data_IF_852356558598
#
_entry.id   IF_852356558598
#
_cell.length_a   1.000
_cell.length_b   1.000
_cell.length_c   1.000
_cell.angle_alpha   90.00
_cell.angle_beta   90.00
_cell.angle_gamma   90.00
#
_symmetry.space_group_name_H-M   'P 1'
#
loop_
_entity.id
_entity.type
_entity.pdbx_description
1 polymer ?
#
# COMPACT_ATOMS: atom_id res chain seq x y z
N UNK A 1 -19.20 -12.58 -9.05
CA UNK A 1 -18.25 -12.86 -10.67
C UNK A 1 -17.35 -11.20 -10.61
N UNK A 2 -18.16 -10.34 -10.45
CA UNK A 2 -17.36 -9.33 -11.18
C UNK A 2 -16.69 -8.87 -10.12
N UNK A 3 -16.97 -8.58 -8.82
CA UNK A 3 -15.76 -8.65 -7.89
C UNK A 3 -14.62 -9.52 -7.87
N UNK A 4 -14.90 -10.70 -8.19
CA UNK A 4 -13.02 -11.31 -8.17
C UNK A 4 -12.25 -10.86 -9.01
N UNK A 5 -12.91 -9.90 -9.74
CA UNK A 5 -11.63 -9.12 -11.06
C UNK A 5 -10.76 -8.33 -10.40
N UNK A 6 -11.04 -7.44 -9.67
CA UNK A 6 -10.23 -7.33 -8.81
C UNK A 6 -8.75 -7.96 -7.82
N UNK A 7 -9.64 -9.19 -8.04
CA UNK A 7 -8.69 -9.86 -6.86
C UNK A 7 -8.06 -10.82 -8.09
N UNK A 8 -8.32 -11.14 -9.17
CA UNK A 8 -7.26 -11.46 -10.20
C UNK A 8 -6.20 -10.73 -10.52
N UNK A 9 -6.35 -9.53 -10.46
CA UNK A 9 -5.69 -8.28 -10.72
C UNK A 9 -4.14 -9.05 -9.79
N UNK A 10 -3.75 -8.80 -8.67
CA UNK A 10 -2.93 -9.60 -8.17
C UNK A 10 -2.71 -11.28 -8.43
N UNK A 11 -1.52 -10.88 -9.22
CA UNK A 11 -1.12 -12.59 -9.67
C UNK A 11 0.56 -12.48 -9.16
N UNK A 12 0.96 -13.44 -9.43
CA UNK A 12 2.20 -13.20 -8.93
C UNK A 12 2.97 -12.24 -9.80
N UNK A 13 2.89 -12.16 -10.77
CA UNK A 13 4.11 -11.35 -11.49
C UNK A 13 3.94 -9.63 -10.66
N UNK A 14 2.21 -9.33 -11.06
CA UNK A 14 2.06 -8.01 -10.46
C UNK A 14 2.87 -7.84 -8.93
N UNK A 15 2.67 -8.96 -7.89
CA UNK A 15 3.29 -8.74 -6.87
C UNK A 15 4.50 -9.09 -6.94
N UNK A 16 5.20 -9.32 -7.76
CA UNK A 16 6.87 -9.22 -7.83
C UNK A 16 7.07 -7.62 -7.96
N UNK A 17 6.37 -7.15 -9.17
CA UNK A 17 6.40 -5.66 -9.70
C UNK A 17 6.05 -4.69 -8.74
N UNK A 18 5.40 -4.92 -6.97
CA UNK A 18 4.92 -4.29 -6.41
C UNK A 18 6.02 -4.52 -5.24
N UNK A 19 6.48 -5.82 -5.51
CA UNK A 19 7.34 -6.03 -4.24
C UNK A 19 8.90 -5.49 -4.45
N UNK A 20 8.97 -5.15 -5.77
CA UNK A 20 10.30 -4.26 -6.02
C UNK A 20 10.07 -2.71 -6.38
N UNK A 21 8.91 -2.24 -6.56
CA UNK A 21 8.35 -1.00 -6.41
C UNK A 21 8.90 -0.68 -4.66
N UNK A 22 8.61 -1.23 -3.57
CA UNK A 22 8.94 -1.29 -2.56
C UNK A 22 10.53 -0.99 -2.38
N UNK A 23 11.18 -2.02 -2.99
CA UNK A 23 12.50 -1.70 -2.96
C UNK A 23 13.02 -0.76 -3.18
N UNK A 24 12.44 -0.38 -4.66
CA UNK A 24 13.18 0.80 -5.11
C UNK A 24 12.75 2.48 -4.55
N UNK A 25 12.06 2.52 -4.23
CA UNK A 25 11.19 3.40 -2.99
C UNK A 25 12.31 3.77 -1.85
N UNK A 26 12.53 2.62 -1.11
CA UNK A 26 13.39 2.62 0.43
C UNK A 26 14.80 3.23 -0.24
N UNK A 27 15.25 2.61 -1.37
CA UNK A 27 16.59 3.31 -1.78
C UNK A 27 16.92 4.46 -2.62
N UNK A 28 15.78 5.20 -2.72
CA UNK A 28 15.25 6.56 -3.65
C UNK A 28 15.42 7.76 -2.90
N UNK A 29 14.62 7.43 -1.43
CA UNK A 29 14.41 8.24 -0.60
C UNK A 29 13.53 9.35 -1.33
N UNK A 30 13.21 10.39 -0.82
CA UNK A 30 12.41 11.83 -1.28
C UNK A 30 11.28 11.10 -1.64
N UNK A 31 10.38 10.00 -1.40
CA UNK A 31 8.98 9.66 -1.76
C UNK A 31 7.70 10.63 -1.18
N UNK A 32 6.73 10.83 -2.11
CA UNK A 32 5.80 11.49 -2.13
C UNK A 32 4.63 10.87 -1.51
N UNK A 33 3.71 11.76 -1.02
CA UNK A 33 1.93 11.28 -0.83
C UNK A 33 1.71 10.35 -1.84
N UNK A 34 1.50 10.96 -3.09
CA UNK A 34 0.68 10.26 -4.06
C UNK A 34 1.58 8.76 -4.84
N UNK A 35 2.78 8.45 -4.24
CA UNK A 35 3.33 7.60 -4.65
C UNK A 35 2.92 6.60 -3.71
N UNK A 36 3.00 7.21 -2.31
CA UNK A 36 2.63 5.48 -1.38
C UNK A 36 1.39 5.54 -1.46
N UNK A 37 0.51 6.47 -2.14
CA UNK A 37 -1.02 6.22 -2.57
C UNK A 37 -1.37 5.24 -3.23
N UNK A 38 -0.74 5.47 -4.40
CA UNK A 38 -0.79 4.72 -5.28
C UNK A 38 -0.05 3.04 -5.33
N UNK A 39 0.49 2.99 -4.19
CA UNK A 39 0.34 1.61 -4.06
C UNK A 39 0.04 1.15 -2.92
N UNK A 40 -0.37 1.71 -2.42
CA UNK A 40 -1.85 1.18 -1.39
C UNK A 40 -3.02 1.16 -2.33
N UNK A 41 -2.88 1.58 -3.29
CA UNK A 41 -4.50 0.97 -3.93
C UNK A 41 -4.00 -0.05 -5.05
N UNK A 42 -2.67 -0.03 -5.40
CA UNK A 42 -2.32 -0.80 -5.44
C UNK A 42 -2.63 -2.74 -5.10
N UNK A 43 -2.53 -2.35 -4.06
CA UNK A 43 -2.74 -3.58 -3.20
C UNK A 43 -4.20 -3.28 -2.26
N UNK A 44 -4.80 -3.19 -2.69
CA UNK A 44 -6.25 -3.19 -2.45
C UNK A 44 -6.64 -1.85 -1.39
N UNK A 45 -5.72 -1.59 -0.93
CA UNK A 45 -6.24 -0.23 0.29
C UNK A 45 -7.29 0.80 -0.64
N UNK A 46 -8.26 1.53 0.27
CA UNK A 46 -8.76 2.38 -0.36
C UNK A 46 -9.10 3.48 0.97
N UNK A 47 -9.53 4.26 0.57
CA UNK A 47 -9.53 5.39 1.53
C UNK A 47 -10.55 5.28 2.35
N UNK A 48 -10.71 5.66 3.61
CA UNK A 48 -11.80 5.56 4.44
C UNK A 48 -12.47 7.04 4.82
N UNK A 49 -13.51 7.28 4.91
CA UNK A 49 -14.42 8.42 4.92
C UNK A 49 -13.80 8.44 6.94
N UNK A 50 -13.16 8.16 7.18
CA UNK A 50 -13.31 8.43 9.05
C UNK A 50 -12.99 9.81 9.14
N UNK A 51 -13.56 10.01 10.44
CA UNK A 51 -13.02 11.62 10.84
C UNK A 51 -11.53 11.52 11.39
N UNK A 52 -10.98 12.55 11.04
CA UNK A 52 -9.77 12.42 11.74
C UNK A 52 -8.73 13.33 10.54
N UNK A 53 -7.80 13.95 11.09
CA UNK A 53 -7.32 14.74 10.71
C UNK A 53 -5.91 14.12 9.22
N UNK A 54 -6.14 13.18 9.45
CA UNK A 54 -4.92 12.43 7.99
C UNK A 54 -5.68 11.70 7.91
N UNK A 55 -5.63 10.90 6.25
CA UNK A 55 -6.28 10.11 5.48
C UNK A 55 -5.92 8.77 5.97
N UNK A 56 -7.16 7.84 5.80
CA UNK A 56 -6.28 6.19 6.64
C UNK A 56 -6.80 5.70 4.96
N UNK A 57 -6.29 4.29 5.32
CA UNK A 57 -6.49 3.71 4.51
C UNK A 57 -6.79 2.58 5.02
N UNK A 58 -7.67 1.55 4.22
CA UNK A 58 -7.93 0.35 4.64
C UNK A 58 -7.66 -0.59 3.38
N UNK A 59 -7.61 -1.61 3.83
CA UNK A 59 -7.36 -3.12 2.64
C UNK A 59 -8.71 -3.75 2.88
N UNK A 60 -9.78 -3.96 1.59
CA UNK A 60 -10.44 -4.29 1.84
C UNK A 60 -10.54 -5.78 1.91
N UNK A 61 -9.52 -6.50 1.29
CA UNK A 61 -9.64 -7.22 0.78
C UNK A 61 -9.16 -8.36 2.25
N UNK A 62 -8.33 -7.79 3.14
CA UNK A 62 -7.80 -8.38 4.22
C UNK A 62 -7.55 -7.37 5.60
N UNK A 63 -9.03 -7.79 5.73
CA UNK A 63 -9.67 -6.84 7.02
C UNK A 63 -8.93 -6.87 8.21
N UNK A 64 -7.87 -7.72 8.18
CA UNK A 64 -7.17 -7.95 9.82
C UNK A 64 -5.97 -7.21 9.43
N UNK A 65 -5.70 -6.40 8.46
CA UNK A 65 -4.45 -5.44 8.30
C UNK A 65 -4.92 -4.25 9.35
N UNK A 66 -3.89 -3.87 9.47
CA UNK A 66 -3.89 -2.43 10.55
C UNK A 66 -4.48 -1.31 9.51
N UNK A 67 -5.62 -0.29 10.15
CA UNK A 67 -5.31 0.78 9.13
C UNK A 67 -4.07 1.69 9.04
N UNK A 68 -4.27 1.96 7.86
CA UNK A 68 -2.56 2.77 7.28
C UNK A 68 -2.93 4.46 7.09
N UNK A 69 -2.21 4.99 8.00
CA UNK A 69 -1.95 6.00 8.14
C UNK A 69 -1.33 6.95 6.81
N UNK A 70 -1.43 7.95 5.84
CA UNK A 70 -0.94 8.53 4.63
C UNK A 70 -0.20 9.72 4.88
N UNK A 71 0.39 10.55 5.88
CA UNK A 71 0.11 12.17 5.83
C UNK A 71 0.40 12.80 4.52
N UNK A 72 -0.96 13.38 4.43
CA UNK A 72 -0.40 14.68 3.46
C UNK A 72 0.72 16.03 3.68
N UNK A 73 1.50 15.87 2.72
CA UNK A 73 2.33 17.31 3.00
C UNK A 73 2.36 17.85 1.48
N UNK A 74 1.89 17.58 0.65
CA UNK A 74 1.01 18.92 -0.52
C UNK A 74 2.45 18.06 -1.31
N UNK A 75 3.14 19.05 -1.72
CA UNK A 75 4.40 18.73 -2.50
C UNK A 75 5.38 18.00 -2.64
N UNK A 76 5.85 18.19 -0.64
CA UNK A 76 6.89 17.54 -0.08
C UNK A 76 6.99 16.36 -0.13
N UNK A 77 8.26 15.84 0.02
CA UNK A 77 8.49 14.34 0.35
C UNK A 77 8.31 14.11 1.94
N UNK A 78 7.68 12.83 2.01
CA UNK A 78 7.97 12.72 3.66
C UNK A 78 9.44 12.46 4.23
N UNK A 79 9.20 12.57 5.19
CA UNK A 79 10.49 12.44 6.14
C UNK A 79 10.75 10.72 5.41
N UNK A 80 12.18 10.47 5.54
CA UNK A 80 12.22 8.82 5.10
C UNK A 80 11.94 8.00 6.19
N UNK A 81 12.17 8.34 7.43
CA UNK A 81 11.05 7.47 8.74
C UNK A 81 9.90 7.32 8.70
N UNK A 82 8.98 8.43 8.23
CA UNK A 82 7.78 8.36 8.05
C UNK A 82 7.17 6.89 6.86
N UNK A 83 8.30 7.67 5.72
CA UNK A 83 8.01 6.86 4.53
C UNK A 83 8.81 5.09 4.87
N UNK A 84 9.39 5.21 5.52
CA UNK A 84 9.40 3.43 5.48
C UNK A 84 9.14 2.77 6.65
N UNK A 85 8.24 3.62 6.99
CA UNK A 85 7.20 2.97 8.05
C UNK A 85 5.71 2.43 7.73
N UNK A 86 6.04 3.31 6.68
CA UNK A 86 4.58 3.37 5.62
C UNK A 86 4.42 2.09 4.78
N UNK A 87 6.07 1.72 4.17
CA UNK A 87 6.16 0.50 3.54
C UNK A 87 6.17 -0.41 4.17
N UNK A 88 6.84 -0.64 5.40
CA UNK A 88 6.80 -1.59 5.98
C UNK A 88 5.47 -2.30 6.09
N UNK A 89 4.20 -1.54 6.12
CA UNK A 89 3.45 -1.67 6.08
C UNK A 89 2.24 -2.63 5.27
N UNK A 90 3.13 -1.73 3.86
CA UNK A 90 2.37 -2.12 2.97
C UNK A 90 3.42 -3.72 2.57
N UNK A 91 4.33 -3.44 2.82
CA UNK A 91 4.70 -4.99 2.90
C UNK A 91 4.55 -6.39 3.46
N UNK A 92 3.54 -5.84 4.42
CA UNK A 92 3.14 -6.74 5.12
C UNK A 92 1.31 -7.00 4.32
N UNK A 93 0.88 -6.02 3.01
CA UNK A 93 0.06 -6.84 2.16
C UNK A 93 0.36 -7.22 1.47
N UNK A 94 1.34 -7.02 0.99
CA UNK A 94 1.68 -7.99 -0.27
C UNK A 94 2.16 -9.61 0.41
N UNK A 95 2.84 -9.55 1.85
CA UNK A 95 2.86 -11.00 2.09
C UNK A 95 1.73 -11.56 2.40
N UNK A 96 0.56 -11.07 2.52
CA UNK A 96 -0.49 -11.60 2.20
C UNK A 96 -1.03 -12.11 1.33
N UNK A 97 -0.99 -11.57 0.57
CA UNK A 97 -1.63 -11.63 -0.83
C UNK A 97 -0.56 -13.26 -1.19
N UNK A 98 0.66 -13.01 -1.09
CA UNK A 98 1.94 -14.12 -1.80
C UNK A 98 1.28 -14.99 -0.75
N UNK A 99 0.64 -15.37 0.51
CA UNK A 99 0.97 -16.35 0.96
C UNK A 99 -0.57 -17.03 0.51
N UNK A 100 -1.84 -15.84 0.11
CA UNK A 100 -2.73 -16.79 -0.73
C UNK A 100 -2.77 -17.16 -2.23
N UNK A 101 -1.56 -16.39 -2.95
CA UNK A 101 -1.30 -17.10 -4.16
C UNK A 101 -0.58 -18.34 -3.93
N UNK A 102 0.41 -18.69 -2.84
CA UNK A 102 0.59 -19.97 -2.82
C UNK A 102 -0.12 -21.24 -2.25
N UNK A 103 -1.23 -20.78 -1.80
CA UNK A 103 -2.03 -21.79 -1.34
C UNK A 103 -2.62 -22.20 -2.51
#
# INVERSE_FOLDING_TARGET
MHGDIIFDIINREKLDKLRKRVEEFRKKGGIGTSELESLARSLGRVLSKKRGKEPTWVNQRFTDLRPLSIPRHGSKDLNKYTANSILDQLEFDIDKFEKLIEE
#
